data_IF_583962777975
#
_entry.id   IF_583962777975
#
_cell.length_a   1.000
_cell.length_b   1.000
_cell.length_c   1.000
_cell.angle_alpha   90.00
_cell.angle_beta   90.00
_cell.angle_gamma   90.00
#
_symmetry.space_group_name_H-M   'P 1'
#
loop_
_entity.id
_entity.type
_entity.pdbx_description
1 polymer ?
#
# COMPACT_ATOMS: atom_id res chain seq x y z
N UNK A 1 10.12 -35.75 14.94
CA UNK A 1 10.11 -35.37 13.94
C UNK A 1 9.82 -33.60 13.99
N UNK A 2 11.18 -33.34 14.04
CA UNK A 2 10.58 -31.51 13.91
C UNK A 2 10.14 -31.05 12.39
N UNK A 3 9.33 -30.88 11.83
CA UNK A 3 8.78 -29.89 11.08
C UNK A 3 9.70 -28.63 10.46
N UNK A 4 10.42 -29.47 9.28
CA UNK A 4 11.08 -28.31 8.80
C UNK A 4 9.50 -27.34 8.25
N UNK A 5 9.87 -25.86 8.77
CA UNK A 5 8.90 -24.90 8.35
C UNK A 5 9.65 -24.53 7.20
N UNK A 6 9.31 -24.54 6.35
CA UNK A 6 9.20 -24.48 4.28
C UNK A 6 9.20 -22.80 4.99
N UNK A 7 10.89 -22.51 4.20
CA UNK A 7 11.45 -20.94 4.30
C UNK A 7 10.57 -20.34 3.47
N UNK A 8 9.81 -19.71 3.61
CA UNK A 8 8.82 -19.23 2.50
C UNK A 8 9.61 -18.07 1.54
N UNK A 9 9.10 -18.94 0.25
CA UNK A 9 10.19 -18.35 -1.28
C UNK A 9 9.74 -16.66 -1.58
N UNK A 10 8.98 -16.13 -0.76
CA UNK A 10 8.83 -14.18 -0.79
C UNK A 10 8.79 -13.84 0.50
N UNK A 11 8.84 -13.14 0.97
CA UNK A 11 8.55 -11.65 1.77
C UNK A 11 7.14 -10.81 1.65
N UNK A 12 5.93 -11.09 1.80
CA UNK A 12 4.95 -10.97 1.46
C UNK A 12 4.24 -9.91 2.10
N UNK A 13 4.04 -8.59 1.67
CA UNK A 13 3.76 -7.49 2.71
C UNK A 13 2.41 -6.62 2.04
N UNK A 14 1.35 -6.70 3.05
CA UNK A 14 0.83 -5.93 2.02
C UNK A 14 0.29 -4.73 2.98
N UNK A 15 0.07 -3.67 2.39
CA UNK A 15 -0.77 -2.45 2.34
C UNK A 15 -1.68 -2.65 3.10
N UNK A 16 -1.72 -1.56 4.30
CA UNK A 16 -2.75 -1.60 5.19
C UNK A 16 -3.64 0.04 5.09
N UNK A 17 -4.54 0.20 5.01
CA UNK A 17 -5.62 1.03 4.87
C UNK A 17 -6.22 1.31 6.40
N UNK A 18 -5.69 1.93 6.87
CA UNK A 18 -6.68 2.16 9.30
C UNK A 18 -7.97 3.33 8.79
N UNK A 19 -8.25 3.31 7.73
CA UNK A 19 -9.53 4.17 7.49
C UNK A 19 -10.96 4.04 7.45
N UNK A 20 -10.86 2.52 8.54
CA UNK A 20 -12.24 2.15 8.29
C UNK A 20 -12.83 2.40 10.16
N UNK A 21 -13.11 3.66 10.70
CA UNK A 21 -13.29 4.05 11.69
C UNK A 21 -13.40 5.56 11.57
N UNK A 22 -14.33 6.59 11.71
CA UNK A 22 -15.03 7.40 11.94
C UNK A 22 -13.72 8.08 12.68
N UNK A 23 -13.40 9.72 12.40
CA UNK A 23 -12.50 10.57 12.85
C UNK A 23 -13.10 12.14 12.79
N UNK A 24 -12.78 12.52 13.55
CA UNK A 24 -13.31 14.22 13.56
C UNK A 24 -13.18 14.77 12.61
N UNK A 25 -11.89 14.88 12.09
CA UNK A 25 -11.76 15.51 10.73
C UNK A 25 -12.47 14.73 9.59
N UNK A 26 -12.74 13.20 9.42
CA UNK A 26 -13.72 13.16 8.42
C UNK A 26 -15.02 13.90 8.64
N UNK A 27 -15.45 13.41 9.85
CA UNK A 27 -16.62 13.91 10.17
C UNK A 27 -17.18 15.28 9.51
N UNK A 28 -16.18 16.18 9.75
CA UNK A 28 -16.48 17.79 9.67
C UNK A 28 -16.46 17.29 7.96
N UNK A 29 -15.57 16.89 7.12
CA UNK A 29 -15.37 17.38 5.44
C UNK A 29 -16.52 16.42 4.99
N UNK A 30 -16.53 15.38 5.28
CA UNK A 30 -17.33 13.89 4.55
C UNK A 30 -18.87 13.75 5.26
N UNK A 31 -19.18 14.42 6.16
CA UNK A 31 -19.98 13.84 7.19
C UNK A 31 -19.88 13.25 8.26
N UNK A 32 -20.61 12.92 9.25
CA UNK A 32 -20.85 12.32 10.77
C UNK A 32 -20.93 10.68 10.24
N UNK A 33 -19.69 9.88 10.94
CA UNK A 33 -19.49 8.63 10.73
C UNK A 33 -18.99 7.98 9.43
N UNK A 34 -18.40 8.97 8.52
CA UNK A 34 -17.63 8.86 7.54
C UNK A 34 -16.62 8.30 7.69
N UNK A 35 -16.48 6.85 7.08
CA UNK A 35 -15.60 5.76 6.83
C UNK A 35 -15.16 5.26 5.30
N UNK A 36 -13.77 4.43 4.79
CA UNK A 36 -13.92 3.85 3.41
C UNK A 36 -14.96 3.19 2.78
N UNK A 37 -15.89 2.79 3.78
CA UNK A 37 -17.32 2.09 3.38
C UNK A 37 -18.49 2.96 2.88
N UNK A 38 -18.41 4.01 2.94
CA UNK A 38 -18.85 5.34 2.86
C UNK A 38 -18.96 5.36 1.09
N UNK A 39 -17.89 5.46 0.42
CA UNK A 39 -17.59 5.14 -0.75
C UNK A 39 -17.61 4.02 -1.38
N UNK A 40 -17.19 2.46 -0.47
CA UNK A 40 -17.89 1.39 -1.11
C UNK A 40 -19.45 1.27 -1.21
N UNK A 41 -19.97 1.67 -0.04
CA UNK A 41 -21.32 1.21 -0.32
C UNK A 41 -22.44 1.84 -1.10
N UNK A 42 -21.79 3.26 -1.60
CA UNK A 42 -22.41 4.03 -2.71
C UNK A 42 -22.35 3.50 -4.05
N UNK A 43 -21.09 2.86 -4.25
CA UNK A 43 -20.49 2.64 -5.73
C UNK A 43 -21.58 1.62 -6.51
N UNK A 44 -21.26 2.39 -8.09
CA UNK A 44 -22.53 1.41 -8.75
C UNK A 44 -21.74 1.37 -10.27
N UNK A 45 -22.05 0.37 -10.90
CA UNK A 45 -21.32 0.25 -11.88
C UNK A 45 -21.96 1.14 -12.65
N UNK A 46 -20.76 1.78 -13.77
CA UNK A 46 -20.63 2.72 -14.92
C UNK A 46 -20.52 2.20 -15.89
N UNK A 47 -21.01 0.95 -16.45
CA UNK A 47 -20.72 0.54 -17.96
C UNK A 47 -21.30 -0.70 -17.58
N UNK A 48 -21.82 -1.70 -19.46
CA UNK A 48 -21.59 -3.06 -18.95
C UNK A 48 -20.77 -3.31 -18.53
N UNK A 49 -21.18 -4.90 -17.38
CA UNK A 49 -20.11 -5.77 -17.53
C UNK A 49 -18.77 -5.17 -16.35
N UNK A 50 -19.19 -4.21 -15.35
CA UNK A 50 -18.71 -3.54 -14.76
C UNK A 50 -18.30 -4.29 -13.08
N UNK A 51 -17.82 -4.70 -12.63
CA UNK A 51 -18.00 -5.42 -11.49
C UNK A 51 -18.14 -3.57 -10.21
N UNK A 52 -19.50 -3.84 -9.62
CA UNK A 52 -19.73 -2.80 -8.81
C UNK A 52 -21.25 -3.07 -8.50
N UNK A 53 -21.20 -3.00 -7.18
CA UNK A 53 -20.81 -2.85 -6.32
C UNK A 53 -20.06 -3.73 -5.64
N UNK A 54 -18.73 -3.62 -5.39
CA UNK A 54 -18.03 -4.90 -4.51
C UNK A 54 -18.12 -4.85 -2.94
N UNK A 55 -18.63 -6.01 -2.52
CA UNK A 55 -19.54 -6.13 -1.34
C UNK A 55 -18.54 -7.23 -0.55
N UNK A 56 -18.19 -7.09 0.88
CA UNK A 56 -16.84 -7.57 1.63
C UNK A 56 -17.57 -8.99 1.86
N UNK A 57 -17.01 -10.15 2.12
CA UNK A 57 -17.68 -11.63 2.33
C UNK A 57 -16.98 -11.86 3.72
N UNK A 58 -16.11 -12.41 4.06
CA UNK A 58 -15.88 -13.07 5.51
C UNK A 58 -15.71 -11.68 6.08
N UNK A 59 -14.98 -10.89 6.03
CA UNK A 59 -14.63 -10.33 7.26
C UNK A 59 -15.74 -9.42 7.30
N UNK A 60 -16.71 -8.78 6.36
CA UNK A 60 -17.88 -7.91 6.42
C UNK A 60 -17.23 -6.26 6.26
N UNK A 61 -18.31 -5.47 6.75
CA UNK A 61 -18.42 -4.05 6.59
C UNK A 61 -18.23 -3.54 8.14
N UNK A 62 -16.59 -3.61 8.70
CA UNK A 62 -16.24 -4.10 9.61
C UNK A 62 -15.44 -2.46 10.48
N UNK A 63 -15.51 -2.38 11.60
CA UNK A 63 -15.09 -1.19 12.33
C UNK A 63 -12.97 -1.83 12.72
N UNK A 64 -11.70 -0.80 12.35
CA UNK A 64 -11.10 -1.06 12.57
C UNK A 64 -10.54 -0.91 14.50
N UNK A 65 -11.41 -0.39 14.99
CA UNK A 65 -11.37 -0.12 16.60
C UNK A 65 -11.68 -1.21 17.41
N UNK A 66 -12.57 -2.80 16.50
CA UNK A 66 -13.02 -3.97 17.00
C UNK A 66 -11.59 -4.82 17.17
N UNK A 67 -11.02 -5.24 17.91
CA UNK A 67 -9.71 -5.96 18.57
C UNK A 67 -9.77 -7.76 17.39
N UNK A 68 -11.22 -7.89 17.66
CA UNK A 68 -11.22 -9.06 16.40
C UNK A 68 -11.59 -9.21 15.33
N UNK A 69 -11.94 -7.99 14.55
CA UNK A 69 -11.60 -7.49 13.28
C UNK A 69 -9.90 -7.52 13.01
N UNK A 70 -9.68 -6.94 14.08
CA UNK A 70 -7.87 -6.72 13.48
C UNK A 70 -7.10 -8.27 13.56
N UNK A 71 -7.53 -9.11 14.40
CA UNK A 71 -7.18 -10.63 14.94
C UNK A 71 -7.63 -11.12 13.83
N UNK A 72 -8.82 -11.46 13.24
CA UNK A 72 -9.11 -12.10 12.11
C UNK A 72 -8.37 -11.92 10.76
N UNK A 73 -8.33 -10.58 10.51
CA UNK A 73 -7.63 -10.26 9.52
C UNK A 73 -5.90 -10.07 9.23
N UNK A 74 -5.35 -10.45 10.30
CA UNK A 74 -3.89 -11.26 10.53
C UNK A 74 -3.52 -12.40 10.66
N UNK A 75 -4.98 -13.39 11.21
CA UNK A 75 -5.51 -14.80 11.21
C UNK A 75 -5.65 -15.18 9.76
N UNK A 76 -6.28 -14.66 8.70
CA UNK A 76 -6.24 -14.69 7.48
C UNK A 76 -5.24 -14.70 6.24
N UNK A 77 -5.10 -13.21 6.62
CA UNK A 77 -3.73 -12.87 5.87
C UNK A 77 -2.19 -14.01 6.15
N UNK A 78 -2.15 -14.79 7.69
CA UNK A 78 -0.84 -15.17 7.89
C UNK A 78 -1.51 -16.90 7.12
N UNK A 79 -2.57 -17.13 7.06
CA UNK A 79 -3.38 -18.39 6.58
C UNK A 79 -2.66 -18.55 5.38
N UNK A 80 -2.77 -17.63 4.34
CA UNK A 80 -2.69 -17.46 2.98
C UNK A 80 -1.02 -16.95 2.80
N UNK A 81 0.04 -16.82 3.66
CA UNK A 81 1.49 -16.40 3.35
C UNK A 81 1.92 -15.00 3.00
N UNK A 82 0.97 -13.95 3.62
CA UNK A 82 1.28 -12.87 3.70
C UNK A 82 2.27 -12.35 5.50
N UNK A 83 3.61 -12.18 4.96
CA UNK A 83 4.10 -12.14 5.66
C UNK A 83 3.82 -11.02 7.26
N UNK A 84 3.51 -10.15 7.01
CA UNK A 84 2.66 -8.82 7.58
C UNK A 84 1.95 -7.75 6.74
N UNK A 85 1.54 -6.64 7.71
CA UNK A 85 1.04 -5.51 7.21
C UNK A 85 2.14 -4.54 7.58
N UNK A 86 1.66 -3.44 6.16
CA UNK A 86 2.44 -2.06 5.74
C UNK A 86 1.31 -1.07 6.33
N UNK A 87 1.08 -0.48 7.62
CA UNK A 87 0.67 0.43 7.57
C UNK A 87 0.77 1.76 7.36
N UNK A 88 -0.10 2.44 6.34
CA UNK A 88 -0.23 3.88 6.06
C UNK A 88 -0.22 4.80 7.45
N UNK A 89 0.69 5.32 7.59
CA UNK A 89 1.12 6.73 8.89
C UNK A 89 1.04 7.89 8.10
N UNK A 90 0.39 8.43 9.31
CA UNK A 90 0.39 9.74 8.45
C UNK A 90 0.34 10.62 9.73
N UNK A 91 1.76 11.64 9.36
CA UNK A 91 2.50 12.50 9.95
C UNK A 91 2.56 14.10 9.52
N UNK A 92 1.95 14.91 9.41
CA UNK A 92 1.52 15.83 8.86
C UNK A 92 2.94 17.70 9.40
N UNK A 93 3.13 16.97 10.57
CA UNK A 93 4.12 17.61 10.75
C UNK A 93 3.60 18.61 12.21
N UNK A 94 4.34 19.01 12.95
CA UNK A 94 4.01 19.74 14.24
C UNK A 94 3.16 18.71 15.32
N UNK A 95 3.56 17.34 15.14
CA UNK A 95 3.03 16.74 16.32
C UNK A 95 1.35 15.96 15.37
N UNK A 96 0.98 16.47 14.21
CA UNK A 96 -0.84 16.04 13.67
C UNK A 96 -0.26 15.01 13.18
N UNK A 97 -0.88 13.76 13.83
CA UNK A 97 -1.68 12.56 12.98
C UNK A 97 -2.86 12.26 12.98
N UNK A 98 -3.05 11.32 11.63
CA UNK A 98 -5.00 11.05 11.83
C UNK A 98 -4.54 9.48 11.21
N UNK A 99 -5.48 8.52 11.66
CA UNK A 99 -6.29 7.27 11.56
C UNK A 99 -5.17 6.33 12.26
N UNK A 100 -4.26 6.66 13.49
CA UNK A 100 -3.11 6.41 14.55
C UNK A 100 -3.85 5.35 14.63
N UNK A 101 -5.03 5.39 15.56
CA UNK A 101 -5.67 4.58 16.56
C UNK A 101 -5.73 3.02 16.58
N UNK A 102 -5.90 2.75 14.95
CA UNK A 102 -6.07 0.73 15.02
C UNK A 102 -4.29 0.42 15.13
N UNK A 103 -3.60 1.52 14.66
CA UNK A 103 -1.99 0.83 15.19
C UNK A 103 -1.64 0.81 16.36
N UNK A 104 -1.98 2.20 17.13
CA UNK A 104 -1.22 2.64 18.30
C UNK A 104 -1.92 1.14 19.20
N UNK A 105 -3.37 0.73 19.06
CA UNK A 105 -4.21 -0.21 19.78
C UNK A 105 -3.25 -1.65 19.33
N UNK A 106 -2.91 -2.14 18.19
CA UNK A 106 -2.38 -3.47 18.05
C UNK A 106 -0.85 -2.78 18.67
N UNK A 107 -0.45 -1.81 18.81
CA UNK A 107 0.71 -1.73 19.35
C UNK A 107 1.11 -2.00 21.08
N UNK A 108 0.08 -1.42 21.58
CA UNK A 108 -0.14 -1.37 22.78
C UNK A 108 -0.56 -2.51 23.12
N UNK A 109 -1.43 -3.30 22.93
CA UNK A 109 -2.12 -4.38 23.32
C UNK A 109 -1.25 -5.68 23.01
N UNK A 110 -0.17 -5.86 22.13
CA UNK A 110 0.62 -6.71 21.90
C UNK A 110 -0.40 -7.55 20.76
N UNK A 111 -1.48 -7.34 20.49
CA UNK A 111 -2.45 -8.45 19.88
C UNK A 111 -3.14 -7.58 18.45
N UNK A 112 -3.21 -7.87 17.13
CA UNK A 112 -2.49 -9.45 17.20
C UNK A 112 -1.43 -10.12 16.96
N UNK A 113 -0.48 -10.84 17.45
CA UNK A 113 0.18 -11.13 17.14
C UNK A 113 1.01 -11.51 15.48
N UNK A 114 1.22 -10.56 14.93
CA UNK A 114 1.63 -10.20 13.25
C UNK A 114 2.29 -9.10 13.04
N UNK A 115 3.20 -9.87 12.38
CA UNK A 115 4.05 -9.04 12.06
C UNK A 115 3.72 -7.29 11.04
N UNK A 116 4.40 -6.13 11.12
CA UNK A 116 4.00 -5.03 10.71
C UNK A 116 5.21 -4.16 10.52
N UNK A 117 4.93 -3.28 9.44
CA UNK A 117 6.10 -2.09 8.98
C UNK A 117 5.24 -0.54 9.38
N UNK A 118 5.68 0.33 8.92
CA UNK A 118 5.26 1.99 8.56
C UNK A 118 5.40 2.15 7.45
N UNK A 119 4.53 2.80 6.47
CA UNK A 119 4.75 3.60 5.20
C UNK A 119 4.23 5.08 5.72
N UNK A 120 5.14 5.91 5.86
CA UNK A 120 4.66 7.65 5.95
C UNK A 120 3.93 8.09 4.64
N UNK A 121 2.80 8.28 4.59
CA UNK A 121 1.85 8.75 3.59
C UNK A 121 2.43 10.34 3.72
N UNK A 122 3.35 11.18 3.23
CA UNK A 122 3.97 11.94 3.52
C UNK A 122 3.24 13.11 2.14
N UNK A 123 1.79 13.34 2.60
CA UNK A 123 1.18 14.29 0.89
C UNK A 123 -0.23 14.89 1.69
N UNK A 124 -0.03 16.00 1.52
CA UNK A 124 -1.21 16.67 1.59
C UNK A 124 -2.18 16.68 1.26
N UNK A 125 -3.28 16.14 2.29
CA UNK A 125 -4.58 15.75 1.84
C UNK A 125 -5.57 16.35 1.35
N UNK A 126 -6.29 16.28 -0.17
CA UNK A 126 -6.48 17.13 -1.18
C UNK A 126 -8.13 16.76 -1.09
N UNK A 127 -9.12 17.36 -1.01
CA UNK A 127 -11.00 17.42 -1.63
C UNK A 127 -11.04 16.31 -2.81
N UNK A 128 -10.14 16.18 -3.93
CA UNK A 128 -10.72 16.14 -4.70
C UNK A 128 -10.05 14.25 -4.64
N UNK A 129 -9.39 13.93 -4.25
CA UNK A 129 -8.78 12.56 -4.08
C UNK A 129 -9.92 11.92 -3.24
N UNK A 130 -10.81 12.69 -2.53
CA UNK A 130 -12.22 12.27 -1.99
C UNK A 130 -13.26 12.31 -2.81
N UNK A 131 -13.49 12.77 -3.79
CA UNK A 131 -14.80 12.78 -4.64
C UNK A 131 -15.30 13.94 -4.35
N UNK A 132 -14.85 14.91 -3.69
CA UNK A 132 -15.29 16.49 -3.40
C UNK A 132 -14.84 17.18 -4.57
N UNK A 133 -15.65 18.11 -5.03
CA UNK A 133 -15.42 18.99 -6.16
C UNK A 133 -14.54 20.15 -5.96
N UNK A 134 -14.52 20.75 -4.35
CA UNK A 134 -13.16 21.45 -3.92
C UNK A 134 -11.80 21.25 -4.00
N UNK A 135 -11.32 21.71 -4.79
CA UNK A 135 -9.18 21.99 -4.98
C UNK A 135 -8.94 22.26 -3.47
N UNK A 136 -9.62 22.42 -2.56
CA UNK A 136 -9.19 22.78 -1.14
C UNK A 136 -7.91 21.56 -0.78
N UNK A 137 -6.93 22.54 0.30
CA UNK A 137 -6.08 21.37 1.14
C UNK A 137 -6.99 21.09 2.13
N UNK A 138 -7.57 20.25 2.76
CA UNK A 138 -7.50 19.51 3.92
C UNK A 138 -6.71 19.77 4.96
N UNK A 139 -5.26 19.61 4.81
CA UNK A 139 -4.09 18.78 5.78
C UNK A 139 -3.17 19.46 4.74
N UNK A 140 -2.38 20.41 5.40
CA UNK A 140 -1.45 20.11 4.50
C UNK A 140 -0.02 19.34 5.19
N UNK A 141 0.87 18.58 4.42
CA UNK A 141 2.21 18.19 4.39
C UNK A 141 2.58 19.25 4.53
N UNK A 142 3.42 19.19 6.08
CA UNK A 142 4.67 19.77 6.87
C UNK A 142 5.80 19.34 7.01
N UNK A 143 7.15 20.07 6.54
CA UNK A 143 8.48 19.84 6.94
C UNK A 143 9.03 20.84 7.99
N UNK A 144 8.86 20.70 9.28
CA UNK A 144 8.55 21.74 10.74
C UNK A 144 10.58 21.98 10.92
N UNK A 145 11.41 20.68 10.12
CA UNK A 145 12.83 21.01 10.45
C UNK A 145 12.83 19.79 11.73
N UNK A 146 14.04 19.92 12.43
CA UNK A 146 14.97 18.99 13.25
C UNK A 146 13.89 18.19 14.28
N UNK A 147 13.17 19.46 15.47
CA UNK A 147 12.48 18.71 16.36
C UNK A 147 11.10 18.39 15.78
N UNK A 148 11.08 18.72 14.94
CA UNK A 148 9.76 17.80 15.03
C UNK A 148 9.78 16.37 14.07
N UNK A 149 11.44 16.24 13.15
CA UNK A 149 11.47 14.82 13.14
C UNK A 149 11.64 14.11 14.19
N UNK A 150 12.39 14.62 15.39
CA UNK A 150 12.80 13.95 16.17
C UNK A 150 11.60 13.43 17.04
N UNK A 151 10.32 14.56 17.44
CA UNK A 151 9.02 14.20 17.94
C UNK A 151 8.18 13.01 17.11
N UNK A 152 8.82 13.14 15.99
CA UNK A 152 8.54 12.12 14.89
C UNK A 152 8.99 10.64 15.06
N UNK A 153 10.18 10.66 15.14
CA UNK A 153 11.12 9.58 15.21
C UNK A 153 10.49 9.11 16.77
N UNK A 154 10.57 9.92 17.63
CA UNK A 154 9.92 9.26 19.23
C UNK A 154 8.83 8.59 19.38
N UNK A 155 7.67 9.47 18.66
CA UNK A 155 6.26 8.56 18.47
C UNK A 155 6.37 7.26 17.83
N UNK A 156 7.26 6.82 16.94
CA UNK A 156 7.22 5.40 15.92
C UNK A 156 8.41 4.70 16.83
N UNK A 157 9.68 5.18 17.57
CA UNK A 157 10.37 4.38 18.60
C UNK A 157 9.94 2.90 18.99
N UNK A 158 8.59 3.30 19.78
CA UNK A 158 8.38 1.91 20.45
C UNK A 158 8.07 0.77 19.15
N UNK A 159 7.41 1.05 18.01
CA UNK A 159 7.28 0.39 17.29
C UNK A 159 8.20 -0.51 16.64
N UNK A 160 9.40 0.20 16.42
CA UNK A 160 10.55 -0.09 15.91
C UNK A 160 11.53 -1.09 16.75
N UNK A 161 10.90 -1.01 18.49
CA UNK A 161 11.68 -1.96 19.22
C UNK A 161 10.11 -3.21 19.52
N UNK A 162 9.40 -2.69 18.96
CA UNK A 162 8.67 -4.31 19.11
C UNK A 162 9.03 -5.46 18.14
N UNK A 163 8.82 -6.74 19.37
CA UNK A 163 9.42 -7.70 18.24
C UNK A 163 8.26 -7.88 16.84
N UNK A 164 7.56 -7.74 17.02
CA UNK A 164 6.81 -7.70 15.16
C UNK A 164 7.34 -6.72 14.43
N UNK A 165 8.02 -5.66 14.57
CA UNK A 165 8.01 -5.04 13.62
C UNK A 165 9.40 -5.61 12.54
N UNK A 166 8.69 -5.51 11.29
CA UNK A 166 9.36 -5.70 10.09
C UNK A 166 10.81 -5.48 9.79
N UNK A 167 11.81 -6.50 9.76
CA UNK A 167 13.49 -5.97 9.72
C UNK A 167 14.11 -6.75 8.62
N UNK A 168 15.03 -5.88 7.57
CA UNK A 168 15.79 -6.06 6.51
C UNK A 168 17.09 -6.03 7.49
N UNK A 169 18.09 -6.79 7.77
CA UNK A 169 19.31 -6.94 7.37
C UNK A 169 19.43 -6.51 9.45
N UNK A 170 18.51 -6.54 9.89
CA UNK A 170 18.11 -6.53 11.01
C UNK A 170 17.49 -5.10 12.01
N UNK A 171 17.53 -4.02 10.64
CA UNK A 171 16.69 -2.55 10.34
C UNK A 171 15.85 -2.63 10.52
N UNK A 172 14.96 -1.40 11.13
CA UNK A 172 13.23 -1.84 10.90
C UNK A 172 13.30 -0.88 9.53
N UNK A 173 12.10 -2.02 8.70
CA UNK A 173 11.87 -1.29 7.17
C UNK A 173 10.67 -0.01 7.82
N UNK A 174 11.25 1.16 7.04
CA UNK A 174 10.16 2.42 6.98
C UNK A 174 10.25 2.99 5.82
N UNK A 175 9.00 2.81 4.97
CA UNK A 175 9.01 3.66 3.71
C UNK A 175 8.25 4.70 3.69
N UNK A 176 9.15 5.70 2.77
CA UNK A 176 8.46 7.01 2.68
C UNK A 176 7.60 7.45 1.17
N UNK A 177 6.54 7.84 0.95
CA UNK A 177 5.86 7.45 -0.12
C UNK A 177 5.59 8.35 -0.95
N UNK A 178 6.28 9.56 -0.56
CA UNK A 178 6.58 10.37 -1.98
C UNK A 178 8.01 11.50 -1.52
N UNK A 179 9.01 10.36 -1.77
CA UNK A 179 10.59 11.05 -1.74
C UNK A 179 10.88 12.40 -2.35
N UNK A 180 10.51 12.84 -3.28
CA UNK A 180 10.71 13.95 -4.06
C UNK A 180 9.51 15.26 -3.81
N UNK A 181 8.76 14.65 -2.46
CA UNK A 181 7.51 15.79 -2.09
C UNK A 181 8.89 17.03 -1.61
N UNK A 182 9.25 17.25 -0.90
CA UNK A 182 10.16 18.01 -0.50
C UNK A 182 11.95 17.26 -0.18
N UNK A 183 12.49 16.58 -1.27
CA UNK A 183 13.32 15.98 -1.30
C UNK A 183 14.79 16.53 -0.46
N UNK A 184 14.88 17.88 -0.11
CA UNK A 184 16.02 18.38 0.58
C UNK A 184 15.48 17.87 2.09
N UNK A 185 14.57 18.36 2.90
CA UNK A 185 13.73 17.99 4.10
C UNK A 185 14.24 16.44 4.54
N UNK A 186 13.59 15.49 3.47
CA UNK A 186 13.37 13.97 3.40
C UNK A 186 14.59 13.85 3.65
N UNK A 187 15.79 14.37 2.95
CA UNK A 187 17.24 13.77 3.06
C UNK A 187 17.63 13.85 4.15
N UNK A 188 17.48 15.49 4.85
CA UNK A 188 17.86 15.79 6.41
C UNK A 188 17.42 14.88 7.12
N UNK A 189 15.83 14.52 7.27
CA UNK A 189 15.13 13.70 8.38
C UNK A 189 15.75 12.40 7.80
N UNK A 190 16.01 11.82 6.77
CA UNK A 190 16.73 10.20 6.60
C UNK A 190 17.71 10.26 7.47
N UNK A 191 18.82 11.18 7.42
CA UNK A 191 20.13 11.07 8.49
C UNK A 191 19.78 11.45 9.37
N UNK A 192 18.73 11.99 10.08
CA UNK A 192 18.46 12.25 11.43
C UNK A 192 18.38 10.90 12.23
N UNK A 193 17.57 11.01 11.31
CA UNK A 193 16.13 9.02 12.29
C UNK A 193 17.93 8.20 11.80
N UNK A 194 18.88 8.07 10.90
CA UNK A 194 19.78 7.04 11.40
C UNK A 194 20.49 6.89 12.21
N UNK A 195 20.87 8.39 12.72
CA UNK A 195 21.36 8.88 13.66
C UNK A 195 21.04 8.14 15.16
N UNK A 196 19.46 8.56 15.03
CA UNK A 196 18.91 8.42 16.43
C UNK A 196 18.46 7.19 16.57
N UNK A 197 18.30 6.02 15.25
CA UNK A 197 18.18 4.34 15.61
C UNK A 197 19.66 4.32 16.35
N UNK A 198 20.64 4.70 16.01
CA UNK A 198 22.12 3.94 16.21
C UNK A 198 22.05 4.49 18.09
N UNK A 199 21.27 5.60 18.16
CA UNK A 199 21.98 6.56 19.49
C UNK A 199 20.41 5.74 20.14
N UNK A 200 19.67 5.18 19.85
CA UNK A 200 18.55 4.08 20.69
C UNK A 200 18.88 2.83 20.13
N UNK A 201 20.09 2.10 20.28
CA UNK A 201 20.40 1.06 20.02
C UNK A 201 19.95 0.05 19.31
N UNK A 202 19.32 0.58 17.76
CA UNK A 202 18.58 0.00 16.58
C UNK A 202 20.21 -0.12 15.59
N UNK A 203 20.42 -0.88 14.76
CA UNK A 203 21.24 -1.28 13.75
C UNK A 203 21.19 -0.29 12.68
N UNK A 204 19.79 0.86 13.08
CA UNK A 204 19.82 1.77 11.83
C UNK A 204 18.56 1.76 11.23
N UNK A 205 18.02 2.11 10.30
CA UNK A 205 16.69 2.34 9.77
C UNK A 205 16.93 1.81 8.27
N UNK A 206 16.43 0.61 7.47
CA UNK A 206 15.74 0.06 5.96
C UNK A 206 15.10 1.31 5.89
N UNK A 207 15.16 1.96 4.66
CA UNK A 207 14.49 3.02 4.33
C UNK A 207 14.09 2.49 3.00
N UNK A 208 13.05 2.22 2.52
CA UNK A 208 11.96 2.09 1.46
C UNK A 208 11.52 3.70 0.84
N UNK A 209 12.36 4.13 -0.66
CA UNK A 209 11.09 5.25 -1.37
C UNK A 209 10.14 4.36 -2.29
N UNK A 210 9.22 5.24 -2.27
CA UNK A 210 8.50 4.08 -3.10
C UNK A 210 8.21 5.21 -4.32
N UNK A 211 7.90 4.48 -5.78
CA UNK A 211 8.12 5.48 -6.92
C UNK A 211 6.62 4.22 -7.85
N UNK A 212 6.05 5.05 -8.80
CA UNK A 212 5.65 4.93 -10.66
C UNK A 212 6.78 5.14 -11.70
N UNK A 213 7.17 5.88 -11.57
CA UNK A 213 8.54 5.86 -12.70
C UNK A 213 9.54 5.83 -12.29
N UNK A 214 10.06 4.13 -11.79
CA UNK A 214 11.42 3.83 -11.64
C UNK A 214 12.55 4.54 -12.78
N UNK A 215 12.37 4.30 -13.98
CA UNK A 215 13.32 4.88 -14.82
C UNK A 215 14.08 6.54 -14.82
N UNK A 216 12.75 6.91 -14.37
CA UNK A 216 12.97 8.85 -14.07
C UNK A 216 13.68 9.31 -12.83
N UNK A 217 13.11 8.27 -11.71
CA UNK A 217 13.65 8.60 -10.46
C UNK A 217 14.61 7.73 -9.71
N UNK A 218 14.88 6.49 -10.42
CA UNK A 218 15.78 5.62 -9.58
C UNK A 218 17.07 6.40 -9.20
N UNK A 219 17.99 6.76 -10.14
CA UNK A 219 18.85 7.69 -9.99
C UNK A 219 18.94 8.74 -8.72
N UNK A 220 17.79 9.06 -8.83
CA UNK A 220 17.49 10.28 -7.34
C UNK A 220 17.29 9.55 -6.09
N UNK A 221 16.94 8.62 -6.26
CA UNK A 221 16.39 7.87 -5.21
C UNK A 221 17.56 7.15 -4.27
N UNK A 222 18.65 6.48 -5.55
CA UNK A 222 19.82 5.88 -4.78
C UNK A 222 20.50 7.20 -4.44
N UNK A 223 20.57 8.46 -4.98
CA UNK A 223 21.52 9.33 -4.30
C UNK A 223 21.10 10.16 -2.98
N UNK A 224 19.82 10.05 -2.34
CA UNK A 224 19.38 10.14 -1.72
C UNK A 224 19.61 9.35 -0.33
N UNK A 225 19.84 7.68 -0.58
CA UNK A 225 20.42 7.09 0.24
C UNK A 225 19.28 6.18 0.32
N UNK A 226 18.41 6.07 -0.35
CA UNK A 226 17.16 4.67 0.20
C UNK A 226 18.37 3.27 0.08
N UNK A 227 17.81 2.91 0.60
CA UNK A 227 18.51 1.24 0.61
C UNK A 227 17.76 0.33 -0.16
N UNK A 228 16.53 0.94 -0.44
CA UNK A 228 15.83 -0.19 -1.70
C UNK A 228 14.51 0.72 -1.95
N UNK A 229 13.84 0.65 -3.25
CA UNK A 229 12.86 1.11 -3.79
C UNK A 229 11.88 -0.16 -3.82
N UNK A 230 10.63 0.41 -3.58
CA UNK A 230 9.36 -0.17 -3.90
C UNK A 230 8.48 0.30 -4.83
N UNK A 231 8.29 0.05 -6.55
CA UNK A 231 8.02 0.53 -7.78
C UNK A 231 6.40 -0.40 -7.76
N UNK A 232 5.85 1.05 -7.99
CA UNK A 232 4.42 0.24 -8.51
C UNK A 232 4.01 0.34 -9.72
N UNK A 233 4.12 -0.27 -10.43
CA UNK A 233 3.89 -0.40 -11.72
C UNK A 233 2.65 -0.07 -12.52
N UNK A 234 1.75 0.40 -11.92
CA UNK A 234 0.28 0.17 -12.47
C UNK A 234 -0.14 1.04 -13.35
N UNK A 235 0.38 2.03 -13.78
CA UNK A 235 0.26 3.26 -14.87
C UNK A 235 1.50 3.08 -16.06
N UNK A 236 2.35 2.02 -16.07
CA UNK A 236 3.26 2.07 -16.81
C UNK A 236 2.52 0.81 -18.74
N UNK A 237 1.31 0.46 -18.44
CA UNK A 237 0.32 0.13 -19.81
C UNK A 237 0.71 1.58 -20.31
N UNK A 238 -0.59 2.59 -19.83
CA UNK A 238 -0.83 3.92 -20.34
C UNK A 238 0.76 4.76 -20.73
N UNK A 239 1.67 4.42 -20.12
CA UNK A 239 2.92 5.31 -20.36
C UNK A 239 3.50 4.49 -21.77
N UNK A 240 3.50 3.55 -21.92
CA UNK A 240 3.80 2.53 -23.51
C UNK A 240 3.39 3.19 -24.18
N UNK A 241 1.94 3.58 -24.16
CA UNK A 241 0.45 3.36 -25.29
C UNK A 241 -0.13 4.56 -25.36
N UNK A 242 0.99 6.10 -24.75
CA UNK A 242 0.72 7.38 -24.55
C UNK A 242 -0.19 7.88 -26.04
N UNK A 243 0.23 7.66 -26.71
CA UNK A 243 -0.53 8.06 -28.44
C UNK A 243 -2.02 7.79 -28.16
N UNK A 244 -2.00 6.40 -28.09
CA UNK A 244 -3.60 5.44 -28.69
C UNK A 244 -4.08 5.82 -27.21
N UNK A 245 -3.88 5.95 -26.46
CA UNK A 245 -3.91 6.17 -24.95
C UNK A 245 -4.75 6.92 -24.96
N UNK A 246 -4.07 8.65 -25.00
CA UNK A 246 -4.76 10.34 -25.19
C UNK A 246 -5.91 10.11 -25.76
N UNK A 247 -6.23 9.59 -27.26
CA UNK A 247 -7.28 9.51 -28.29
C UNK A 247 -8.15 8.81 -27.26
N UNK A 248 -8.06 7.58 -26.94
CA UNK A 248 -9.16 7.17 -26.39
C UNK A 248 -9.63 7.45 -24.87
N UNK A 249 -8.80 8.24 -24.30
CA UNK A 249 -9.24 8.85 -23.09
C UNK A 249 -10.14 9.86 -23.49
N UNK A 250 -10.02 10.89 -24.19
CA UNK A 250 -10.84 11.67 -24.69
C UNK A 250 -12.27 11.20 -24.68
N UNK A 251 -12.28 10.39 -25.84
CA UNK A 251 -13.26 9.21 -26.28
C UNK A 251 -14.26 8.48 -25.12
N UNK A 252 -13.81 8.49 -24.26
CA UNK A 252 -14.15 7.89 -22.14
C UNK A 252 -14.82 9.38 -21.70
N UNK A 253 -14.13 10.09 -21.51
CA UNK A 253 -14.78 11.23 -21.31
C UNK A 253 -15.82 11.89 -21.76
N UNK A 254 -15.58 12.18 -23.11
CA UNK A 254 -16.82 12.63 -23.88
C UNK A 254 -18.15 11.72 -23.76
N UNK A 255 -18.23 10.44 -23.46
CA UNK A 255 -19.14 9.41 -23.09
C UNK A 255 -19.59 9.44 -21.58
N UNK A 256 -19.02 10.20 -20.98
CA UNK A 256 -19.30 10.01 -19.20
C UNK A 256 -19.01 8.63 -18.93
N UNK A 257 -17.36 7.96 -19.57
CA UNK A 257 -17.56 6.50 -18.62
C UNK A 257 -15.94 7.08 -17.86
N UNK A 258 -15.73 6.27 -17.23
CA UNK A 258 -14.38 6.41 -16.60
C UNK A 258 -13.22 5.96 -17.57
N UNK A 259 -11.90 5.78 -17.03
CA UNK A 259 -10.71 5.03 -17.86
C UNK A 259 -11.33 3.63 -17.63
N UNK A 260 -11.18 2.85 -18.94
CA UNK A 260 -11.08 1.77 -18.57
C UNK A 260 -9.64 1.33 -19.47
N UNK A 261 -9.68 -0.21 -18.09
CA UNK A 261 -7.94 -0.76 -19.26
C UNK A 261 -8.20 -1.98 -18.66
N UNK A 262 -7.82 -3.05 -19.64
CA UNK A 262 -7.91 -4.29 -19.48
C UNK A 262 -6.95 -4.77 -18.74
N UNK A 263 -6.98 -5.16 -17.80
CA UNK A 263 -6.37 -5.90 -16.62
C UNK A 263 -5.11 -7.28 -17.32
N UNK A 264 -6.02 -8.06 -18.01
CA UNK A 264 -4.53 -8.85 -18.90
C UNK A 264 -4.12 -8.05 -19.57
N UNK A 265 -4.29 -7.24 -20.19
CA UNK A 265 -2.93 -6.36 -20.73
C UNK A 265 -2.21 -5.47 -19.92
N UNK A 266 -2.72 -4.77 -19.01
CA UNK A 266 -2.11 -4.27 -18.14
C UNK A 266 -0.97 -4.63 -17.43
N UNK A 267 -1.86 -5.62 -16.71
CA UNK A 267 -0.56 -6.49 -15.94
C UNK A 267 1.05 -7.30 -16.31
N UNK A 268 0.72 -7.41 -17.86
CA UNK A 268 1.83 -7.91 -18.30
C UNK A 268 3.12 -6.47 -18.41
N UNK A 269 2.75 -5.59 -17.68
CA UNK A 269 3.32 -4.56 -17.60
C UNK A 269 3.71 -3.91 -16.01
N UNK A 270 3.68 -5.01 -15.14
CA UNK A 270 3.74 -4.06 -13.54
C UNK A 270 4.71 -5.05 -13.16
N UNK A 271 5.63 -5.77 -13.94
CA UNK A 271 6.95 -6.22 -13.49
C UNK A 271 7.73 -6.06 -14.99
N UNK A 272 9.02 -5.89 -14.53
CA UNK A 272 10.47 -5.61 -15.34
C UNK A 272 11.53 -6.36 -15.14
N UNK A 273 12.86 -6.06 -15.84
CA UNK A 273 13.85 -6.80 -15.53
C UNK A 273 14.52 -6.38 -14.14
N UNK A 274 14.73 -4.99 -13.71
CA UNK A 274 14.99 -4.24 -12.82
C UNK A 274 14.69 -4.87 -11.28
N UNK A 275 13.50 -5.34 -11.80
CA UNK A 275 12.89 -6.14 -10.03
C UNK A 275 13.19 -7.30 -10.13
N UNK A 276 14.61 -8.11 -10.12
CA UNK A 276 15.84 -8.84 -10.27
C UNK A 276 16.50 -7.88 -9.62
N UNK A 277 16.62 -6.73 -9.22
CA UNK A 277 17.65 -5.77 -8.38
C UNK A 277 17.69 -6.06 -7.40
N UNK A 278 18.74 -6.49 -6.52
CA UNK A 278 18.47 -6.79 -4.81
C UNK A 278 17.87 -5.74 -4.22
N UNK A 279 18.19 -4.08 -4.54
CA UNK A 279 17.75 -3.29 -3.71
C UNK A 279 15.88 -2.50 -4.59
N UNK A 280 15.84 -3.28 -5.43
CA UNK A 280 14.28 -2.97 -6.21
C UNK A 280 13.61 -3.83 -5.86
N UNK A 281 12.38 -3.15 -5.00
CA UNK A 281 10.89 -4.20 -4.30
C UNK A 281 9.72 -4.18 -5.13
N UNK A 282 9.50 -5.39 -6.41
CA UNK A 282 8.20 -5.28 -6.62
C UNK A 282 7.08 -4.75 -6.12
N UNK A 283 6.48 -4.33 -6.74
CA UNK A 283 4.58 -4.49 -5.96
C UNK A 283 3.51 -5.45 -6.91
N UNK A 284 3.06 -6.30 -6.30
CA UNK A 284 2.05 -7.57 -7.02
C UNK A 284 0.76 -6.51 -6.25
N UNK A 285 -0.28 -6.33 -7.95
CA UNK A 285 -1.87 -5.74 -8.02
C UNK A 285 -2.55 -6.48 -8.36
N UNK A 286 -3.67 -7.05 -7.60
CA UNK A 286 -4.90 -8.06 -7.60
C UNK A 286 -5.28 -7.57 -8.41
N UNK A 287 -6.03 -6.37 -8.23
CA UNK A 287 -7.02 -5.82 -8.87
C UNK A 287 -6.54 -4.06 -8.80
N UNK A 288 -7.75 -3.06 -9.58
CA UNK A 288 -7.73 -1.91 -9.09
C UNK A 288 -9.89 -1.40 -9.79
N UNK A 289 -9.94 -0.14 -9.23
CA UNK A 289 -10.89 0.37 -9.48
C UNK A 289 -11.24 1.54 -8.30
N UNK A 290 -11.07 2.87 -8.95
CA UNK A 290 -10.79 3.71 -8.28
C UNK A 290 -12.56 4.59 -8.74
N UNK A 291 -13.24 3.98 -8.86
CA UNK A 291 -14.88 4.58 -8.94
C UNK A 291 -15.33 4.57 -7.75
N UNK A 292 -15.65 4.07 -7.33
CA UNK A 292 -16.08 4.75 -5.43
C UNK A 292 -16.15 5.68 -5.27
N UNK A 293 -14.43 6.33 -5.34
CA UNK A 293 -13.96 7.64 -5.07
C UNK A 293 -14.08 8.51 -6.22
N UNK A 294 -13.90 8.43 -7.20
CA UNK A 294 -13.44 9.33 -8.40
C UNK A 294 -14.96 8.90 -9.50
N UNK A 295 -15.59 8.21 -8.86
CA UNK A 295 -17.07 7.98 -10.35
C UNK A 295 -15.92 7.81 -11.51
N UNK A 296 -16.69 8.22 -12.73
CA UNK A 296 -16.26 8.65 -14.03
C UNK A 296 -14.71 9.69 -14.26
N UNK A 297 -14.48 9.88 -13.42
CA UNK A 297 -12.94 10.34 -13.38
C UNK A 297 -11.60 9.33 -12.90
N UNK A 298 -12.21 8.00 -12.58
CA UNK A 298 -11.66 6.79 -11.92
C UNK A 298 -10.63 6.01 -12.99
N UNK A 299 -9.75 5.58 -13.02
CA UNK A 299 -9.11 3.97 -13.73
C UNK A 299 -9.51 3.28 -13.33
N UNK A 300 -10.12 2.22 -13.86
CA UNK A 300 -10.50 1.13 -13.52
C UNK A 300 -9.99 -0.35 -14.51
N UNK A 301 -9.23 -1.28 -13.53
CA UNK A 301 -8.98 -2.63 -14.46
C UNK A 301 -9.85 -3.22 -14.50
N UNK A 302 -10.14 -3.19 -15.47
CA UNK A 302 -11.49 -4.22 -15.86
C UNK A 302 -11.22 -5.41 -16.17
N UNK A 303 -11.87 -6.75 -15.75
CA UNK A 303 -11.47 -8.01 -15.79
C UNK A 303 -10.25 -8.46 -14.89
N UNK A 304 -10.25 -8.00 -13.88
CA UNK A 304 -9.24 -8.28 -12.96
C UNK A 304 -9.53 -9.49 -11.75
N UNK A 305 -9.52 -10.45 -12.76
CA UNK A 305 -9.55 -12.22 -12.28
C UNK A 305 -8.20 -12.61 -11.95
N UNK A 306 -8.74 -13.64 -10.94
CA UNK A 306 -7.73 -13.99 -10.30
C UNK A 306 -6.71 -15.34 -11.04
N UNK A 307 -7.39 -15.65 -11.74
CA UNK A 307 -5.93 -16.27 -13.18
C UNK A 307 -5.24 -15.29 -14.15
N UNK A 308 -5.70 -14.26 -14.39
CA UNK A 308 -4.52 -12.86 -14.70
C UNK A 308 -4.19 -12.36 -13.90
N UNK A 309 -4.15 -12.52 -12.50
CA UNK A 309 -3.66 -11.97 -11.31
C UNK A 309 -2.67 -13.28 -11.12
N UNK A 310 -2.92 -14.65 -11.03
CA UNK A 310 -1.84 -15.33 -11.21
C UNK A 310 -0.80 -15.46 -11.77
N UNK A 311 -1.06 -14.90 -13.08
CA UNK A 311 0.27 -15.09 -14.07
C UNK A 311 1.03 -13.98 -13.88
N UNK A 312 0.59 -12.66 -13.30
CA UNK A 312 1.23 -11.32 -12.51
C UNK A 312 1.71 -12.12 -11.44
N UNK A 313 1.61 -12.77 -10.51
CA UNK A 313 2.23 -13.30 -9.11
C UNK A 313 3.29 -14.03 -9.60
N UNK A 314 3.35 -15.13 -10.61
CA UNK A 314 4.17 -15.68 -11.14
C UNK A 314 5.24 -15.20 -11.73
N UNK A 315 5.30 -14.18 -12.65
CA UNK A 315 6.07 -13.38 -13.01
C UNK A 315 6.79 -12.66 -11.88
N UNK A 316 6.50 -11.51 -11.09
CA UNK A 316 6.86 -11.62 -9.60
C UNK A 316 7.81 -12.17 -8.99
N UNK A 317 7.53 -13.53 -9.12
CA UNK A 317 8.19 -14.83 -8.30
C UNK A 317 9.52 -15.14 -8.91
N UNK A 318 8.97 -15.03 -10.19
CA UNK A 318 10.88 -15.16 -11.23
C UNK A 318 11.94 -14.33 -10.87
N UNK A 319 11.93 -13.15 -10.59
CA UNK A 319 12.26 -12.05 -10.34
C UNK A 319 13.15 -11.88 -8.89
N UNK A 320 12.42 -12.75 -8.26
CA UNK A 320 12.82 -12.89 -6.71
C UNK A 320 14.10 -14.15 -6.59
N UNK A 321 13.70 -14.93 -7.39
CA UNK A 321 14.70 -16.45 -7.10
C UNK A 321 16.38 -15.83 -7.00
N UNK A 322 16.49 -14.60 -7.42
CA UNK A 322 18.15 -14.85 -7.36
C UNK A 322 18.34 -13.68 -6.20
N UNK A 323 17.82 -13.45 -5.76
CA UNK A 323 17.64 -12.64 -4.56
C UNK A 323 18.13 -13.23 -3.30
N UNK A 324 19.25 -12.43 -2.47
CA UNK A 324 18.82 -13.63 -1.26
C UNK A 324 17.64 -13.16 -0.66
N UNK A 325 17.11 -14.46 0.44
CA UNK A 325 16.28 -14.45 1.08
C UNK A 325 15.58 -13.22 2.24
N UNK A 326 16.12 -12.56 2.56
CA UNK A 326 15.70 -11.77 3.43
C UNK A 326 15.22 -10.23 2.61
N UNK A 327 16.08 -10.28 1.50
CA UNK A 327 15.60 -9.33 0.28
C UNK A 327 14.54 -9.71 -0.74
N UNK A 328 13.98 -10.81 -0.48
CA UNK A 328 13.22 -11.55 -1.20
C UNK A 328 11.58 -10.70 -1.12
N UNK A 329 11.50 -9.44 -0.97
CA UNK A 329 10.39 -8.35 -0.81
C UNK A 329 9.65 -8.52 -1.81
N UNK A 330 8.55 -8.14 -1.86
CA UNK A 330 7.02 -8.26 -2.21
C UNK A 330 5.81 -7.33 -1.68
N UNK A 331 5.61 -5.86 -2.31
CA UNK A 331 4.54 -4.89 -1.23
C UNK A 331 3.30 -5.85 -2.44
N UNK A 332 2.50 -5.83 -1.56
CA UNK A 332 0.84 -5.97 -2.17
C UNK A 332 0.36 -4.80 -2.14
N UNK A 333 -0.13 -4.14 -3.58
CA UNK A 333 -1.14 -3.17 -3.13
C UNK A 333 -2.68 -3.55 -3.60
N UNK A 334 -3.25 -3.57 -2.20
CA UNK A 334 -3.01 -3.69 -1.19
C UNK A 334 -3.73 -4.38 -0.48
N UNK A 335 -4.06 -5.01 1.12
CA UNK A 335 -4.69 -5.63 1.58
C UNK A 335 -6.54 -5.08 1.67
N UNK A 336 -6.44 -3.76 2.00
CA UNK A 336 -7.89 -3.61 1.95
C UNK A 336 -8.77 -1.90 1.80
N UNK A 337 -7.98 -1.49 0.66
CA UNK A 337 -8.33 -0.29 -0.06
C UNK A 337 -9.46 -0.56 -1.25
N UNK A 338 -10.37 -1.11 -0.41
CA UNK A 338 -11.55 -1.37 -0.71
C UNK A 338 -12.19 0.03 -2.00
N UNK A 339 -11.92 1.29 -1.70
CA UNK A 339 -12.71 2.39 -1.91
C UNK A 339 -11.80 2.89 -3.37
N UNK A 340 -10.54 2.17 -3.72
CA UNK A 340 -10.24 2.23 -4.99
C UNK A 340 -9.91 1.26 -5.37
N UNK A 341 -10.22 0.05 -4.81
CA UNK A 341 -10.47 -1.38 -5.65
C UNK A 341 -9.41 -2.38 -5.46
N UNK A 342 -8.18 -1.70 -4.48
CA UNK A 342 -7.40 -2.63 -4.69
C UNK A 342 -7.08 -3.35 -2.69
N UNK A 343 -7.60 -4.85 -3.28
CA UNK A 343 -7.65 -5.29 -1.91
C UNK A 343 -7.51 -6.98 -2.08
N UNK A 344 -6.95 -7.49 -0.81
CA UNK A 344 -6.90 -9.03 -0.80
C UNK A 344 -8.21 -9.64 -0.23
N UNK A 345 -8.82 -9.06 0.93
CA UNK A 345 -9.78 -8.86 1.86
C UNK A 345 -10.95 -10.23 0.93
N UNK A 346 -11.86 -10.88 1.18
CA UNK A 346 -12.45 -11.47 0.57
C UNK A 346 -13.51 -10.67 0.19
N UNK A 347 -14.34 -10.58 -1.02
CA UNK A 347 -15.51 -10.12 -1.47
C UNK A 347 -16.21 -11.70 -2.25
N UNK A 348 -17.81 -11.08 -2.19
CA UNK A 348 -18.77 -11.98 -2.37
C UNK A 348 -18.50 -12.63 -4.09
N UNK A 349 -17.87 -12.12 -5.26
CA UNK A 349 -17.87 -12.70 -6.44
C UNK A 349 -16.54 -13.68 -6.10
N UNK A 350 -15.55 -13.39 -5.80
CA UNK A 350 -14.53 -14.40 -6.19
C UNK A 350 -13.80 -14.77 -4.62
N UNK A 351 -14.17 -14.60 -3.37
CA UNK A 351 -14.00 -15.30 -2.17
C UNK A 351 -12.32 -15.12 -1.53
N UNK A 352 -11.73 -16.26 -1.35
CA UNK A 352 -10.44 -15.99 -1.35
C UNK A 352 -9.49 -16.55 -2.45
N UNK A 353 -10.04 -16.36 -4.00
CA UNK A 353 -9.09 -17.24 -4.80
C UNK A 353 -7.94 -16.30 -4.84
N UNK A 354 -7.88 -14.77 -4.73
CA UNK A 354 -6.85 -14.15 -4.93
C UNK A 354 -5.97 -14.32 -3.63
N UNK A 355 -6.33 -14.40 -2.35
CA UNK A 355 -5.29 -15.44 -1.66
C UNK A 355 -4.48 -16.68 -1.68
N UNK A 356 -5.49 -17.07 -2.09
CA UNK A 356 -5.30 -18.83 -2.75
C UNK A 356 -3.97 -18.81 -3.41
N UNK A 357 -4.24 -17.85 -4.85
CA UNK A 357 -2.75 -17.40 -5.54
C UNK A 357 -1.58 -17.17 -4.76
N UNK A 358 -1.45 -16.14 -4.03
CA UNK A 358 -0.58 -16.02 -3.34
C UNK A 358 0.20 -17.12 -2.04
N UNK A 359 -0.92 -17.83 -1.31
CA UNK A 359 -0.08 -19.06 -0.76
C UNK A 359 0.60 -19.65 -1.34
N UNK A 360 -0.57 -20.05 -2.64
CA UNK A 360 -0.07 -20.94 -3.53
C UNK A 360 1.74 -20.82 -3.88
N UNK A 361 2.24 -19.85 -4.31
CA UNK A 361 3.43 -18.90 -4.53
C UNK A 361 4.37 -19.11 -3.51
N UNK A 362 3.75 -18.72 -2.62
CA UNK A 362 4.54 -18.80 -1.46
C UNK A 362 5.21 -19.97 -0.61
N UNK A 363 4.41 -20.69 -0.81
CA UNK A 363 4.33 -22.30 -0.19
C UNK A 363 5.20 -23.21 -0.80
N UNK A 364 4.76 -23.17 -2.09
CA UNK A 364 5.21 -24.25 -3.61
C UNK A 364 7.03 -23.66 -3.35
N UNK A 365 7.40 -22.75 -3.01
CA UNK A 365 8.78 -21.46 -4.07
C UNK A 365 9.75 -22.08 -3.35
#
# INVERSE_FOLDING_TARGET
>A
CVMNKNKSSARVIAFYLPQFHPVPENDKWWGKGFTEWTNVGKARSLFPGHYQPKVPADLGYYDLRVPETRKAQADMAREYGVEGFCYWHYWFGNGKRLLERPFNEVLASGEPDFPFCLAWANESWRGFFHGIKAKETLIDQLYPGKEDYIAHFNAVLPAFKDRRYITVDGKPLFMIYHPFDNQGEVNIFMKLWRELAIQNGLKGIFFVGQTYHLDDERAGLEAMGFDAINVVRMFEYERKQRSLYRKARRWHNWFGLPWIVNYEKASRFFVADEDSDKNIIPTIIPNWDHSPRSGKQGLVLHHSEPEYFERHMKDVMMHLEGKPLEHRLVFVKSWNEWAEGNYLEPDLRYGKKFLEVIRKYVEEG
#
